data_IF_567122122201
#
_entry.id   IF_567122122201
#
_cell.length_a   1.000
_cell.length_b   1.000
_cell.length_c   1.000
_cell.angle_alpha   90.00
_cell.angle_beta   90.00
_cell.angle_gamma   90.00
#
_symmetry.space_group_name_H-M   'P 1'
#
loop_
_entity.id
_entity.type
_entity.pdbx_description
1 polymer ?
#
# COMPACT_ATOMS: atom_id res chain seq x y z
N UNK A 1 -16.59 -36.00 51.98
CA UNK A 1 -15.71 -34.54 51.09
C UNK A 1 -15.91 -34.57 49.99
N UNK A 2 -17.12 -33.78 49.77
CA UNK A 2 -17.45 -33.99 48.39
C UNK A 2 -17.10 -32.79 47.67
N UNK A 3 -16.37 -32.69 47.26
CA UNK A 3 -16.04 -31.81 45.85
C UNK A 3 -16.12 -31.70 44.53
N UNK A 4 -17.62 -31.78 44.18
CA UNK A 4 -18.18 -31.36 43.11
C UNK A 4 -19.03 -30.41 43.13
N UNK A 5 -18.93 -29.25 43.67
CA UNK A 5 -20.27 -28.08 43.38
C UNK A 5 -20.29 -27.76 41.94
N UNK A 6 -21.59 -27.66 41.49
CA UNK A 6 -21.84 -27.88 39.91
C UNK A 6 -21.00 -27.04 38.91
N UNK A 7 -20.09 -27.87 37.51
CA UNK A 7 -20.02 -27.18 36.57
C UNK A 7 -21.27 -27.35 35.35
N UNK A 8 -21.67 -26.12 35.30
CA UNK A 8 -23.10 -25.80 34.43
C UNK A 8 -21.89 -25.85 32.72
N UNK A 9 -22.48 -26.63 31.97
CA UNK A 9 -21.78 -26.44 30.61
C UNK A 9 -23.34 -25.97 29.80
N UNK A 10 -23.27 -24.59 29.20
CA UNK A 10 -23.55 -24.45 27.83
C UNK A 10 -23.08 -24.04 26.64
N UNK A 11 -23.64 -25.49 25.96
CA UNK A 11 -23.45 -25.91 24.49
C UNK A 11 -23.80 -24.92 22.92
N UNK A 12 -23.03 -24.47 22.65
CA UNK A 12 -23.63 -23.95 21.65
C UNK A 12 -23.91 -24.70 20.54
N UNK A 13 -24.66 -25.26 19.71
CA UNK A 13 -24.93 -25.93 18.41
C UNK A 13 -25.60 -25.12 17.57
N UNK A 14 -25.05 -25.16 16.41
CA UNK A 14 -25.60 -24.40 15.41
C UNK A 14 -26.23 -24.80 14.32
N UNK A 15 -27.52 -24.88 13.79
CA UNK A 15 -28.62 -24.93 12.79
C UNK A 15 -27.97 -24.70 11.38
N UNK A 16 -28.41 -25.15 10.76
CA UNK A 16 -27.62 -25.23 8.88
C UNK A 16 -28.13 -23.78 8.31
N UNK A 17 -29.58 -23.72 8.34
CA UNK A 17 -30.12 -22.50 7.85
C UNK A 17 -31.29 -21.54 8.38
N UNK A 18 -31.03 -20.80 7.99
CA UNK A 18 -32.47 -19.22 7.66
C UNK A 18 -32.35 -18.68 8.49
N UNK A 19 -31.59 -18.60 9.90
CA UNK A 19 -31.77 -16.94 10.45
C UNK A 19 -30.54 -15.93 10.34
N UNK A 20 -31.20 -14.75 10.19
CA UNK A 20 -30.35 -13.71 9.66
C UNK A 20 -29.38 -13.44 10.32
N UNK A 21 -27.59 -13.57 10.74
CA UNK A 21 -26.69 -13.69 10.81
C UNK A 21 -26.99 -12.60 12.40
N UNK A 22 -27.63 -11.49 11.98
CA UNK A 22 -27.59 -10.26 14.02
C UNK A 22 -28.46 -11.03 14.77
N UNK A 23 -29.55 -11.68 14.33
CA UNK A 23 -30.54 -12.71 15.38
C UNK A 23 -29.50 -13.68 15.85
N UNK A 24 -28.89 -14.41 15.05
CA UNK A 24 -27.71 -15.54 16.13
C UNK A 24 -26.69 -14.79 16.97
N UNK A 25 -25.87 -13.18 16.47
CA UNK A 25 -25.16 -13.40 17.67
C UNK A 25 -25.92 -12.52 18.69
N UNK A 26 -27.00 -11.93 18.49
CA UNK A 26 -27.96 -11.33 20.03
C UNK A 26 -28.18 -12.05 20.18
N UNK A 27 -29.02 -13.64 19.71
CA UNK A 27 -29.29 -14.96 21.08
C UNK A 27 -28.19 -15.11 21.42
N UNK A 28 -27.04 -15.59 21.21
CA UNK A 28 -25.98 -16.38 21.46
C UNK A 28 -25.15 -15.09 22.93
N UNK A 29 -25.30 -13.66 23.12
CA UNK A 29 -25.50 -12.72 23.92
C UNK A 29 -26.42 -13.06 24.93
N UNK A 30 -27.58 -13.14 24.87
CA UNK A 30 -28.77 -13.32 25.42
C UNK A 30 -28.57 -14.39 26.23
N UNK A 31 -28.06 -16.01 25.43
CA UNK A 31 -28.16 -17.24 26.02
C UNK A 31 -26.89 -17.12 27.19
N UNK A 32 -25.53 -16.48 26.60
CA UNK A 32 -25.03 -16.44 27.46
C UNK A 32 -25.00 -15.80 29.08
N UNK A 33 -26.06 -14.21 28.39
CA UNK A 33 -26.20 -13.74 30.03
C UNK A 33 -27.07 -14.41 30.65
N UNK A 34 -27.61 -15.48 30.56
CA UNK A 34 -29.07 -16.24 31.07
C UNK A 34 -27.70 -17.24 32.56
N UNK A 35 -26.27 -17.96 31.78
CA UNK A 35 -25.57 -18.67 32.40
C UNK A 35 -24.65 -17.54 33.07
N UNK A 36 -24.55 -16.44 33.15
CA UNK A 36 -23.76 -15.79 33.53
C UNK A 36 -24.50 -15.03 35.17
N UNK A 37 -25.44 -15.23 35.80
CA UNK A 37 -26.28 -15.44 36.95
C UNK A 37 -25.16 -16.29 38.11
N UNK A 38 -25.05 -15.67 39.27
CA UNK A 38 -24.70 -16.11 40.32
C UNK A 38 -25.29 -16.86 40.96
N UNK A 39 -24.93 -17.66 41.40
CA UNK A 39 -26.00 -19.59 41.90
C UNK A 39 -25.30 -20.13 42.80
N UNK A 40 -25.84 -20.19 44.53
CA UNK A 40 -24.52 -20.54 45.35
C UNK A 40 -24.00 -21.71 45.36
N UNK A 41 -24.26 -22.89 43.87
CA UNK A 41 -23.99 -24.17 43.97
C UNK A 41 -23.22 -24.04 42.27
N UNK A 42 -22.84 -22.99 42.14
CA UNK A 42 -22.22 -22.86 40.83
C UNK A 42 -20.66 -22.03 41.24
N UNK A 43 -19.39 -23.10 40.71
CA UNK A 43 -18.16 -22.34 41.02
C UNK A 43 -17.69 -21.21 39.46
N UNK A 44 -18.00 -22.23 38.38
CA UNK A 44 -17.99 -21.69 36.89
C UNK A 44 -18.97 -21.82 36.24
N UNK A 45 -18.79 -21.15 34.80
CA UNK A 45 -19.98 -21.26 33.82
C UNK A 45 -18.73 -22.04 32.49
N UNK A 46 -18.76 -23.35 32.19
CA UNK A 46 -18.02 -23.83 30.93
C UNK A 46 -18.79 -23.52 29.99
N UNK A 47 -18.77 -22.83 28.97
CA UNK A 47 -19.03 -22.66 27.61
C UNK A 47 -18.11 -23.45 26.72
N UNK A 48 -18.85 -24.40 25.76
CA UNK A 48 -18.30 -24.89 24.58
C UNK A 48 -19.23 -24.58 23.51
N UNK A 49 -18.49 -24.04 22.86
CA UNK A 49 -19.22 -23.46 21.02
C UNK A 49 -18.40 -24.25 20.39
N UNK A 50 -19.01 -25.19 19.76
CA UNK A 50 -18.50 -25.93 18.38
C UNK A 50 -18.67 -25.00 16.93
N UNK A 51 -17.66 -24.50 16.68
CA UNK A 51 -17.01 -23.51 15.46
C UNK A 51 -17.33 -24.64 14.37
N UNK A 52 -18.80 -24.74 13.50
CA UNK A 52 -18.77 -25.52 12.31
C UNK A 52 -18.59 -23.93 11.33
N UNK A 53 -19.08 -24.93 9.84
CA UNK A 53 -18.87 -24.14 8.45
C UNK A 53 -19.92 -22.86 8.51
N UNK A 54 -19.81 -22.05 9.32
CA UNK A 54 -20.42 -20.44 9.24
C UNK A 54 -19.87 -19.92 8.19
N UNK A 55 -21.18 -19.08 7.57
CA UNK A 55 -20.93 -18.02 6.43
C UNK A 55 -20.36 -17.49 6.32
N UNK A 56 -19.79 -17.39 5.20
CA UNK A 56 -18.24 -16.31 5.00
C UNK A 56 -18.48 -14.99 5.29
N UNK A 57 -19.68 -14.52 5.78
CA UNK A 57 -19.96 -13.07 6.85
C UNK A 57 -20.03 -12.94 7.95
N UNK A 58 -19.78 -14.04 8.68
CA UNK A 58 -19.86 -14.21 10.28
C UNK A 58 -19.26 -13.28 10.94
N UNK A 59 -19.25 -12.62 11.48
CA UNK A 59 -18.51 -12.07 12.44
C UNK A 59 -18.43 -12.09 13.63
N UNK A 60 -17.21 -12.93 13.57
CA UNK A 60 -16.52 -13.50 14.69
C UNK A 60 -15.20 -11.83 15.30
N UNK A 61 -14.94 -11.17 14.67
CA UNK A 61 -14.47 -10.13 15.53
C UNK A 61 -15.45 -9.70 16.18
N UNK A 62 -16.42 -9.17 15.76
CA UNK A 62 -17.37 -8.69 16.82
C UNK A 62 -17.93 -9.22 18.17
N UNK A 63 -18.05 -10.67 17.85
CA UNK A 63 -18.12 -11.97 18.70
C UNK A 63 -17.18 -11.33 19.89
N UNK A 64 -15.79 -11.92 19.68
CA UNK A 64 -14.81 -11.64 20.57
C UNK A 64 -14.44 -10.25 21.12
N UNK A 65 -14.55 -9.22 20.19
CA UNK A 65 -14.93 -7.51 20.71
C UNK A 65 -16.07 -7.78 21.97
N UNK A 66 -17.11 -8.23 22.04
CA UNK A 66 -17.84 -8.08 22.67
C UNK A 66 -17.60 -8.74 24.31
N UNK A 67 -16.68 -9.88 24.08
CA UNK A 67 -16.10 -10.29 25.13
C UNK A 67 -15.33 -9.72 26.12
N UNK A 68 -14.17 -9.40 24.81
CA UNK A 68 -12.77 -8.86 25.59
C UNK A 68 -12.90 -6.92 25.99
N UNK A 69 -13.82 -6.19 25.65
CA UNK A 69 -14.45 -5.37 25.47
C UNK A 69 -13.04 -4.42 25.19
N UNK A 70 -13.07 -3.15 25.37
CA UNK A 70 -11.97 -2.54 24.85
C UNK A 70 -10.21 -3.11 25.47
N UNK A 71 -9.65 -3.29 24.35
CA UNK A 71 -8.46 -3.43 24.11
C UNK A 71 -7.22 -3.03 23.65
N UNK A 72 -5.78 -3.22 23.92
CA UNK A 72 -4.69 -2.75 23.38
C UNK A 72 -4.63 -3.22 21.68
N UNK A 73 -4.88 -4.51 21.48
CA UNK A 73 -4.97 -5.15 20.17
C UNK A 73 -6.29 -5.15 19.20
N UNK A 74 -6.12 -5.39 17.81
CA UNK A 74 -7.05 -6.32 17.10
C UNK A 74 -7.55 -7.61 18.25
N UNK A 75 -8.89 -7.84 17.75
CA UNK A 75 -9.01 -9.50 18.06
C UNK A 75 -8.18 -10.72 17.39
N UNK A 76 -7.73 -10.19 16.09
CA UNK A 76 -7.06 -11.01 15.32
C UNK A 76 -5.53 -11.35 16.05
N UNK A 77 -5.20 -10.36 17.18
CA UNK A 77 -4.23 -10.69 17.37
C UNK A 77 -4.40 -11.70 18.99
N UNK A 78 -5.02 -11.66 19.75
CA UNK A 78 -5.90 -12.64 20.63
C UNK A 78 -6.11 -13.91 20.25
N UNK A 79 -6.48 -14.28 19.24
CA UNK A 79 -7.01 -15.11 18.31
C UNK A 79 -5.82 -15.94 18.24
N UNK A 80 -4.58 -15.43 17.84
CA UNK A 80 -3.27 -15.87 17.76
C UNK A 80 -2.78 -16.58 18.80
N UNK A 81 -2.55 -15.10 20.05
CA UNK A 81 -1.50 -15.27 20.57
C UNK A 81 -1.97 -15.82 22.34
N UNK A 82 -3.98 -15.93 21.87
CA UNK A 82 -4.13 -16.08 23.39
C UNK A 82 -5.10 -14.90 23.64
N UNK A 83 -5.97 -15.04 24.81
CA UNK A 83 -6.99 -13.84 25.15
C UNK A 83 -6.24 -13.44 26.31
N UNK A 84 -5.48 -12.42 26.68
CA UNK A 84 -4.68 -12.22 28.07
C UNK A 84 -5.73 -11.00 28.80
N UNK A 85 -6.71 -10.07 27.34
CA UNK A 85 -7.29 -9.19 28.46
C UNK A 85 -8.93 -9.06 28.67
N UNK A 86 -9.16 -10.58 29.36
CA UNK A 86 -10.47 -11.14 29.93
C UNK A 86 -10.93 -10.27 31.29
N UNK A 87 -11.99 -10.15 31.85
CA UNK A 87 -11.87 -9.97 33.33
C UNK A 87 -11.50 -11.15 33.95
N UNK A 88 -11.47 -10.47 35.08
CA UNK A 88 -10.66 -12.09 36.30
C UNK A 88 -11.83 -13.05 36.45
N UNK A 89 -10.98 -13.80 36.51
CA UNK A 89 -11.65 -15.02 36.60
C UNK A 89 -12.52 -15.89 35.05
N UNK A 90 -12.21 -14.93 34.21
CA UNK A 90 -12.71 -15.53 32.50
C UNK A 90 -11.27 -16.18 31.89
N UNK A 91 -11.80 -17.47 31.14
CA UNK A 91 -10.64 -17.44 29.88
C UNK A 91 -11.35 -18.62 28.81
N UNK A 92 -10.38 -17.78 27.86
CA UNK A 92 -11.39 -18.18 26.24
C UNK A 92 -9.90 -19.47 26.10
N UNK A 93 -10.35 -20.46 25.10
CA UNK A 93 -10.15 -21.42 24.72
C UNK A 93 -9.57 -21.68 23.33
N UNK A 94 -9.22 -21.73 22.44
CA UNK A 94 -9.92 -22.15 21.26
C UNK A 94 -8.99 -23.59 20.49
N UNK A 95 -9.17 -24.16 20.37
CA UNK A 95 -8.56 -25.26 19.41
C UNK A 95 -7.96 -24.80 18.32
N UNK A 96 -6.94 -25.77 17.40
CA UNK A 96 -6.29 -25.59 16.52
C UNK A 96 -7.07 -25.09 15.24
N UNK A 97 -8.05 -25.92 15.02
CA UNK A 97 -8.94 -25.80 13.87
C UNK A 97 -9.91 -25.30 13.85
N UNK A 98 -10.31 -24.38 14.96
CA UNK A 98 -11.06 -23.48 15.30
C UNK A 98 -10.55 -22.19 15.50
N UNK A 99 -9.16 -21.94 15.56
CA UNK A 99 -8.59 -21.00 15.72
C UNK A 99 -8.15 -20.46 14.15
N UNK A 100 -7.47 -21.83 13.86
CA UNK A 100 -7.31 -21.38 11.98
C UNK A 100 -8.59 -21.11 11.49
N UNK A 101 -9.69 -21.15 11.52
CA UNK A 101 -10.94 -20.91 10.91
C UNK A 101 -11.15 -19.48 11.21
N UNK A 102 -11.37 -19.23 12.40
CA UNK A 102 -11.52 -18.18 12.46
C UNK A 102 -10.73 -16.78 12.51
N UNK A 103 -9.05 -17.30 12.58
CA UNK A 103 -8.34 -16.51 12.11
C UNK A 103 -8.38 -15.83 10.24
N UNK A 104 -8.74 -17.57 9.51
CA UNK A 104 -9.16 -16.88 8.12
C UNK A 104 -10.67 -16.53 7.57
N UNK A 105 -11.39 -16.97 8.19
CA UNK A 105 -12.68 -15.80 8.40
C UNK A 105 -12.43 -14.06 9.10
N UNK A 106 -11.70 -14.24 9.56
CA UNK A 106 -11.18 -12.50 10.06
C UNK A 106 -10.63 -11.83 8.82
N UNK A 107 -9.72 -12.50 8.32
CA UNK A 107 -8.80 -12.16 7.00
C UNK A 107 -9.42 -12.02 5.74
N UNK A 108 -10.95 -12.85 5.76
CA UNK A 108 -11.09 -13.15 4.35
C UNK A 108 -12.35 -12.15 4.52
N UNK A 109 -12.78 -11.26 5.36
CA UNK A 109 -13.93 -10.11 5.30
C UNK A 109 -13.29 -8.99 4.63
N UNK A 110 -13.95 -8.51 3.69
CA UNK A 110 -13.12 -7.47 2.48
C UNK A 110 -13.84 -6.02 3.23
N UNK A 111 -12.83 -5.50 3.13
CA UNK A 111 -12.60 -3.91 3.73
C UNK A 111 -13.31 -3.47 2.40
N UNK A 112 -14.86 -3.23 2.35
CA UNK A 112 -15.76 -2.79 1.98
C UNK A 112 -16.35 -1.33 2.49
N UNK A 113 -16.64 -0.52 2.20
CA UNK A 113 -16.93 1.08 2.35
C UNK A 113 -17.66 0.95 3.85
N UNK A 114 -18.70 0.19 3.81
CA UNK A 114 -19.52 -0.75 4.66
C UNK A 114 -19.09 -1.03 6.17
N UNK A 115 -18.06 -1.65 5.96
CA UNK A 115 -17.43 -2.33 7.22
C UNK A 115 -16.29 -1.28 7.50
N UNK A 116 -15.56 -0.50 6.68
CA UNK A 116 -15.10 0.89 7.18
C UNK A 116 -15.53 1.64 7.96
N UNK A 117 -16.67 2.06 7.74
CA UNK A 117 -17.92 2.79 8.04
C UNK A 117 -17.93 2.67 9.78
N UNK A 118 -18.37 1.18 9.61
CA UNK A 118 -18.65 0.35 11.28
C UNK A 118 -17.66 0.31 11.85
N UNK A 119 -16.40 0.42 11.18
CA UNK A 119 -14.79 0.14 12.08
C UNK A 119 -14.76 1.61 12.74
N UNK A 120 -15.06 2.45 12.12
CA UNK A 120 -14.42 4.18 12.53
C UNK A 120 -15.67 4.26 13.94
N UNK A 121 -17.31 3.89 13.17
CA UNK A 121 -18.33 4.17 14.55
C UNK A 121 -17.69 3.62 15.83
N UNK A 122 -17.19 2.56 15.57
CA UNK A 122 -16.74 1.13 16.70
C UNK A 122 -15.56 1.66 17.10
N UNK A 123 -14.56 2.79 16.70
CA UNK A 123 -13.15 2.63 17.01
C UNK A 123 -12.95 3.18 18.21
N UNK A 124 -13.69 3.81 19.21
CA UNK A 124 -13.60 4.71 20.42
C UNK A 124 -13.94 3.41 21.35
N UNK A 125 -15.33 2.31 21.04
CA UNK A 125 -15.43 1.68 22.05
C UNK A 125 -14.37 0.30 21.69
N UNK A 126 -13.78 0.12 20.47
CA UNK A 126 -13.13 -0.60 20.73
C UNK A 126 -11.17 -0.55 21.59
N UNK A 127 -11.09 0.51 21.45
CA UNK A 127 -9.61 0.98 21.83
C UNK A 127 -9.86 2.34 22.85
N UNK A 128 -9.08 2.89 23.10
CA UNK A 128 -9.05 4.35 23.99
C UNK A 128 -8.31 5.16 22.97
N UNK A 129 -7.25 4.70 21.82
CA UNK A 129 -6.74 5.85 21.24
C UNK A 129 -7.33 6.63 20.72
N UNK A 130 -7.11 7.71 20.01
CA UNK A 130 -7.42 9.09 19.86
C UNK A 130 -7.95 8.15 17.99
N UNK A 131 -8.64 8.39 17.58
CA UNK A 131 -9.16 8.81 16.34
C UNK A 131 -8.88 9.23 15.25
N UNK A 132 -7.24 8.90 14.77
CA UNK A 132 -6.66 9.39 13.88
C UNK A 132 -6.27 8.68 12.78
N UNK A 133 -6.23 8.47 11.61
CA UNK A 133 -5.65 7.76 9.94
C UNK A 133 -4.99 6.61 10.47
N UNK A 134 -3.50 7.20 10.92
CA UNK A 134 -2.40 5.90 11.71
C UNK A 134 -2.74 4.95 12.50
N UNK A 135 -3.86 5.68 14.00
CA UNK A 135 -4.00 4.95 14.92
C UNK A 135 -5.43 3.62 14.79
N UNK A 136 -5.99 4.33 13.04
CA UNK A 136 -6.85 3.01 12.88
C UNK A 136 -6.44 2.17 11.88
N UNK A 137 -5.54 2.00 11.36
CA UNK A 137 -4.73 1.51 10.63
C UNK A 137 -4.48 0.63 11.07
N UNK A 138 -3.17 1.12 12.23
CA UNK A 138 -2.78 0.06 13.13
C UNK A 138 -3.61 -0.71 14.01
N UNK A 139 -4.73 -0.27 14.37
CA UNK A 139 -5.29 -1.15 15.57
C UNK A 139 -6.00 -1.95 14.95
N UNK A 140 -6.45 -1.66 13.54
CA UNK A 140 -7.39 -2.65 12.60
C UNK A 140 -6.41 -3.70 11.72
N UNK A 141 -4.96 -3.60 12.03
CA UNK A 141 -3.88 -4.24 11.00
C UNK A 141 -4.37 -4.05 9.63
N UNK A 142 -5.03 -2.58 9.27
CA UNK A 142 -5.10 -2.54 7.67
C UNK A 142 -3.93 -1.99 6.95
N UNK A 143 -4.27 -2.35 5.84
CA UNK A 143 -2.71 -1.40 4.87
C UNK A 143 -3.94 -0.13 4.54
N UNK A 144 -2.85 0.93 3.97
CA UNK A 144 -3.37 2.12 3.42
C UNK A 144 -4.27 1.88 2.49
N UNK A 145 -4.24 1.01 1.38
CA UNK A 145 -5.01 0.21 -0.07
C UNK A 145 -5.90 -0.33 0.15
N UNK A 146 -5.88 -0.82 1.77
CA UNK A 146 -7.19 -1.54 2.37
C UNK A 146 -8.63 -0.61 2.49
N UNK A 147 -7.86 0.46 3.19
CA UNK A 147 -8.72 1.51 3.60
C UNK A 147 -8.95 2.22 2.68
N UNK A 148 -8.12 2.63 1.51
CA UNK A 148 -8.70 3.62 0.14
C UNK A 148 -9.45 2.70 -0.71
N UNK A 149 -9.28 1.44 -0.64
CA UNK A 149 -9.87 0.87 -1.69
C UNK A 149 -9.53 0.58 -2.91
N UNK A 150 -10.47 0.86 -3.92
CA UNK A 150 -9.85 0.92 -5.36
C UNK A 150 -11.46 2.22 -6.40
N UNK A 151 -12.26 2.28 -5.44
CA UNK A 151 -13.54 2.82 -6.15
C UNK A 151 -13.41 4.62 -6.09
N UNK A 152 -12.12 4.73 -5.59
CA UNK A 152 -12.01 6.35 -5.36
C UNK A 152 -13.03 7.48 -4.86
N UNK A 153 -14.12 6.86 -3.79
CA UNK A 153 -14.71 7.43 -2.93
C UNK A 153 -14.44 7.18 -1.61
N UNK A 154 -13.32 7.35 -0.90
CA UNK A 154 -13.09 7.10 0.75
C UNK A 154 -12.00 8.07 0.66
N UNK A 155 -12.07 8.93 1.90
CA UNK A 155 -10.77 10.01 2.11
C UNK A 155 -11.60 9.83 3.44
N UNK A 156 -10.31 9.80 4.54
CA UNK A 156 -10.70 9.59 5.97
C UNK A 156 -11.34 10.94 6.50
N UNK A 157 -11.29 11.94 6.05
CA UNK A 157 -12.39 12.80 7.17
C UNK A 157 -14.09 12.64 6.34
N UNK A 158 -13.73 12.57 4.91
CA UNK A 158 -15.46 12.35 4.31
C UNK A 158 -16.17 11.22 5.16
N UNK A 159 -15.30 10.16 5.25
CA UNK A 159 -15.95 9.03 5.68
C UNK A 159 -16.47 9.60 7.43
N UNK A 160 -15.54 10.16 8.24
CA UNK A 160 -15.78 10.33 9.74
C UNK A 160 -16.95 11.13 9.43
N UNK A 161 -17.40 12.16 8.65
CA UNK A 161 -18.33 12.93 8.43
C UNK A 161 -19.94 12.03 8.39
N UNK A 162 -19.46 10.84 7.64
CA UNK A 162 -20.54 9.91 7.11
C UNK A 162 -20.94 9.75 8.67
N UNK A 163 -20.11 8.91 9.18
CA UNK A 163 -20.61 8.73 10.47
C UNK A 163 -20.89 9.48 11.50
N UNK A 164 -20.67 10.57 10.53
CA UNK A 164 -21.40 11.73 12.60
C UNK A 164 -20.03 12.05 13.00
N UNK A 165 -19.18 11.84 13.08
CA UNK A 165 -17.87 11.91 14.10
C UNK A 165 -17.38 12.89 13.83
N UNK A 166 -17.52 14.06 12.35
CA UNK A 166 -17.23 15.17 12.16
C UNK A 166 -17.98 15.84 11.25
N UNK A 167 -17.29 17.20 11.74
CA UNK A 167 -18.61 18.21 10.91
C UNK A 167 -18.48 18.08 9.70
N UNK A 168 -19.38 18.42 8.62
CA UNK A 168 -19.37 18.41 7.04
C UNK A 168 -18.75 19.52 6.80
N UNK A 169 -17.60 19.44 5.45
CA UNK A 169 -16.93 20.39 4.89
C UNK A 169 -16.96 20.44 3.51
N UNK A 170 -16.74 21.71 3.20
CA UNK A 170 -17.03 21.90 1.65
C UNK A 170 -15.88 21.84 0.74
N UNK A 171 -15.31 21.20 0.10
CA UNK A 171 -14.25 21.70 -0.92
C UNK A 171 -14.42 21.30 -2.51
N UNK A 172 -14.53 22.44 -3.37
CA UNK A 172 -15.18 22.03 -4.81
C UNK A 172 -14.05 20.89 -5.79
N UNK A 173 -12.84 20.52 -5.40
CA UNK A 173 -12.04 19.27 -5.77
C UNK A 173 -11.97 18.12 -4.95
N UNK A 174 -12.41 18.16 -3.94
CA UNK A 174 -12.52 17.15 -3.06
C UNK A 174 -12.74 15.31 -4.11
N UNK A 175 -13.58 15.06 -4.39
CA UNK A 175 -13.97 13.62 -4.87
C UNK A 175 -13.09 13.86 -6.11
N UNK A 176 -12.42 14.87 -6.68
CA UNK A 176 -10.98 14.81 -7.48
C UNK A 176 -9.79 14.50 -6.96
N UNK A 177 -9.52 15.34 -5.93
CA UNK A 177 -8.37 14.61 -4.67
C UNK A 177 -8.29 13.82 -4.30
N UNK A 178 -9.72 13.13 -3.95
CA UNK A 178 -10.04 11.68 -3.54
C UNK A 178 -9.50 10.49 -3.80
N UNK A 179 -9.92 10.84 -5.59
CA UNK A 179 -9.55 9.52 -6.01
C UNK A 179 -8.08 9.35 -6.59
N UNK A 180 -6.92 10.42 -6.02
CA UNK A 180 -5.44 10.46 -6.20
C UNK A 180 -4.79 9.88 -4.61
N UNK A 181 -5.77 10.39 -3.77
CA UNK A 181 -4.97 10.06 -2.74
C UNK A 181 -4.20 8.31 -2.73
N UNK A 182 -5.09 7.49 -3.25
CA UNK A 182 -3.90 5.98 -3.18
C UNK A 182 -2.84 6.01 -3.93
N UNK A 183 -2.43 7.21 -4.73
CA UNK A 183 -1.24 7.40 -5.58
C UNK A 183 -0.07 7.91 -4.90
N UNK A 184 -0.47 8.35 -3.39
CA UNK A 184 0.69 8.46 -2.31
C UNK A 184 1.35 7.48 -1.48
N UNK A 185 0.52 6.51 -1.64
CA UNK A 185 0.17 5.65 -0.79
C UNK A 185 1.49 4.40 -0.52
N UNK A 186 2.20 4.12 -1.93
CA UNK A 186 3.41 3.50 -2.22
C UNK A 186 4.94 4.19 -2.01
N UNK A 187 4.71 5.96 -1.64
CA UNK A 187 5.71 6.70 -1.57
C UNK A 187 6.87 5.91 -0.13
N UNK A 188 8.16 5.84 -0.61
CA UNK A 188 8.36 5.01 0.17
C UNK A 188 10.10 5.59 0.62
N UNK A 189 10.18 6.79 0.45
CA UNK A 189 11.61 7.31 0.42
C UNK A 189 11.43 8.32 1.81
N UNK A 190 12.58 8.51 2.60
CA UNK A 190 12.79 8.85 4.01
C UNK A 190 13.26 10.65 3.12
N UNK A 191 13.40 10.74 2.18
CA UNK A 191 13.90 11.57 1.57
C UNK A 191 13.13 12.88 1.29
N UNK A 192 12.22 11.94 0.47
CA UNK A 192 10.89 12.74 -0.06
C UNK A 192 10.08 13.05 1.23
N UNK A 193 9.28 11.82 1.87
CA UNK A 193 8.27 12.03 2.99
C UNK A 193 9.25 13.19 3.77
N UNK A 194 10.31 13.38 4.68
CA UNK A 194 10.75 14.58 5.22
C UNK A 194 10.60 15.73 4.58
N UNK A 195 10.93 16.00 3.34
CA UNK A 195 10.47 17.12 2.43
C UNK A 195 9.30 17.53 2.32
N UNK A 196 8.56 16.38 2.50
CA UNK A 196 7.03 16.71 1.92
C UNK A 196 6.32 17.17 3.03
N UNK A 197 6.18 16.28 4.34
CA UNK A 197 6.05 16.47 5.18
C UNK A 197 6.72 18.05 6.24
N UNK A 198 7.78 18.47 6.05
CA UNK A 198 8.03 20.05 6.05
C UNK A 198 7.27 21.32 5.42
N UNK A 199 7.38 20.49 4.07
CA UNK A 199 6.75 21.68 2.92
C UNK A 199 4.76 21.67 3.58
N UNK A 200 4.70 20.54 3.91
CA UNK A 200 3.20 20.68 4.14
C UNK A 200 2.89 21.86 5.51
N UNK A 201 4.10 21.88 6.92
CA UNK A 201 4.35 22.71 7.69
C UNK A 201 4.69 24.30 7.40
N UNK A 202 5.82 24.49 6.34
CA UNK A 202 6.20 26.16 5.97
C UNK A 202 5.74 26.51 4.92
N UNK A 203 5.60 25.66 3.85
CA UNK A 203 5.60 25.79 2.70
C UNK A 203 6.94 26.22 1.75
N UNK A 204 7.96 25.60 2.44
CA UNK A 204 9.12 26.61 1.40
C UNK A 204 10.04 25.41 0.64
N UNK A 205 10.30 25.84 -0.18
CA UNK A 205 11.05 25.17 -1.22
C UNK A 205 12.57 26.03 -1.37
N UNK A 206 13.84 25.41 -1.44
CA UNK A 206 14.59 25.98 -0.26
C UNK A 206 16.01 25.79 -1.60
N UNK A 207 15.68 24.82 -2.43
CA UNK A 207 16.95 24.11 -3.34
C UNK A 207 16.26 23.99 -4.98
N UNK A 208 17.01 23.29 -6.08
CA UNK A 208 16.28 23.02 -7.08
C UNK A 208 16.41 21.37 -7.18
N UNK A 209 16.80 20.79 -6.19
CA UNK A 209 16.27 19.49 -6.02
C UNK A 209 15.03 19.02 -4.78
N UNK A 210 14.65 20.42 -4.49
CA UNK A 210 13.26 20.17 -3.75
C UNK A 210 11.73 20.96 -4.78
N UNK A 211 12.61 21.71 -5.53
CA UNK A 211 11.46 22.34 -6.16
C UNK A 211 11.05 20.68 -7.18
N UNK A 212 12.25 19.76 -7.61
CA UNK A 212 12.17 18.82 -8.28
C UNK A 212 10.64 17.97 -7.72
N UNK A 213 11.19 17.65 -6.12
CA UNK A 213 10.17 16.94 -5.24
C UNK A 213 8.79 17.42 -5.47
N UNK A 214 8.51 18.86 -5.07
CA UNK A 214 7.13 19.66 -5.50
C UNK A 214 6.64 19.54 -7.17
N UNK A 215 7.09 19.16 -7.92
CA UNK A 215 7.08 18.51 -8.80
C UNK A 215 6.52 17.08 -9.07
N UNK A 216 7.25 17.05 -8.54
CA UNK A 216 6.74 15.35 -8.13
C UNK A 216 5.70 14.86 -7.39
N UNK A 217 5.38 16.28 -6.10
CA UNK A 217 3.98 15.89 -5.54
C UNK A 217 2.83 15.96 -6.22
N UNK A 218 3.21 17.31 -7.26
CA UNK A 218 2.24 17.96 -7.82
C UNK A 218 1.62 16.93 -9.13
N UNK A 219 2.44 16.42 -9.72
CA UNK A 219 1.97 14.97 -10.66
C UNK A 219 1.35 13.93 -10.03
N UNK A 220 1.57 14.08 -8.86
CA UNK A 220 1.18 12.71 -8.28
C UNK A 220 -0.26 13.25 -8.33
N UNK A 221 -0.49 14.02 -7.72
CA UNK A 221 -1.95 14.74 -7.46
C UNK A 221 -2.89 15.07 -9.02
N UNK A 222 -2.39 15.66 -9.01
CA UNK A 222 -2.41 16.49 -10.90
C UNK A 222 -2.36 15.92 -12.40
N UNK A 223 -2.49 15.33 -13.00
CA UNK A 223 -2.09 14.87 -13.99
C UNK A 223 -2.23 15.83 -15.35
N UNK A 224 -2.35 16.89 -14.61
CA UNK A 224 -2.22 18.06 -15.88
C UNK A 224 -1.40 19.13 -15.86
N UNK A 225 -0.74 19.47 -16.56
CA UNK A 225 0.20 21.04 -16.05
C UNK A 225 -0.82 22.51 -15.63
N UNK A 226 -0.12 23.45 -14.77
CA UNK A 226 -0.56 24.15 -14.37
C UNK A 226 -1.31 24.87 -14.70
N UNK A 227 -1.29 25.59 -16.39
CA UNK A 227 -2.19 26.23 -17.14
C UNK A 227 -3.64 25.29 -17.48
N UNK A 228 -3.21 24.09 -17.43
CA UNK A 228 -4.75 23.12 -17.93
C UNK A 228 -5.20 23.23 -16.71
N UNK A 229 -4.82 23.89 -15.62
CA UNK A 229 -5.81 23.82 -14.20
C UNK A 229 -6.28 25.21 -14.08
N UNK A 230 -6.08 26.34 -14.67
CA UNK A 230 -6.30 27.55 -14.31
C UNK A 230 -5.55 28.46 -13.48
N UNK A 231 -3.33 27.65 -13.27
CA UNK A 231 -3.04 27.92 -12.31
C UNK A 231 -1.81 28.54 -12.42
N UNK A 232 -1.24 29.74 -11.86
CA UNK A 232 -0.20 29.83 -12.80
C UNK A 232 0.88 29.09 -12.17
N UNK A 233 1.17 28.59 -11.11
CA UNK A 233 2.42 27.40 -10.97
C UNK A 233 2.27 26.05 -10.23
N UNK A 234 3.24 25.24 -10.42
CA UNK A 234 3.02 24.32 -9.58
C UNK A 234 2.78 24.20 -8.00
N UNK A 235 3.30 25.28 -7.59
CA UNK A 235 3.28 25.43 -5.97
C UNK A 235 2.02 26.02 -5.60
N UNK A 236 1.30 27.09 -6.70
CA UNK A 236 -0.06 27.84 -6.49
C UNK A 236 -1.31 26.20 -6.49
N UNK A 237 -1.32 25.38 -7.74
CA UNK A 237 -1.88 24.41 -7.62
C UNK A 237 -1.35 23.48 -6.19
N UNK A 238 -1.16 23.25 -6.21
CA UNK A 238 -0.52 22.13 -4.52
C UNK A 238 -1.25 23.34 -3.37
N UNK A 239 -0.99 24.72 -3.38
CA UNK A 239 -1.46 25.42 -2.19
C UNK A 239 -2.71 25.25 -2.11
N UNK A 240 -3.69 25.54 -3.43
CA UNK A 240 -4.83 25.21 -3.50
C UNK A 240 -5.71 23.84 -2.63
N UNK A 241 -4.85 22.98 -3.26
CA UNK A 241 -5.66 21.87 -2.55
C UNK A 241 -5.23 21.71 -0.62
N UNK A 242 -4.04 22.75 -0.41
CA UNK A 242 -3.80 22.58 0.74
C UNK A 242 -4.34 23.94 1.63
N UNK A 243 -5.14 24.35 1.17
CA UNK A 243 -5.95 25.15 1.71
C UNK A 243 -7.53 24.41 2.34
N UNK A 244 -8.09 23.05 2.05
CA UNK A 244 -8.52 22.36 2.61
C UNK A 244 -7.64 21.89 3.80
N UNK A 245 -8.73 22.34 5.14
CA UNK A 245 -7.96 21.40 6.13
C UNK A 245 -7.64 20.03 6.48
N UNK A 246 -8.72 19.69 6.41
CA UNK A 246 -9.38 18.42 5.67
C UNK A 246 -7.93 17.50 5.01
N UNK A 247 -7.74 17.95 3.59
CA UNK A 247 -7.33 17.49 2.46
C UNK A 247 -5.69 17.31 3.11
N UNK A 248 -5.48 18.27 3.53
CA UNK A 248 -3.93 18.65 3.89
C UNK A 248 -3.76 17.50 4.91
N UNK A 249 -4.32 17.90 6.33
CA UNK A 249 -4.27 16.66 7.47
C UNK A 249 -4.50 15.00 7.47
N UNK A 250 -5.25 14.73 5.73
CA UNK A 250 -5.81 13.51 5.65
C UNK A 250 -3.87 13.29 4.45
N UNK A 251 -3.54 14.35 3.90
CA UNK A 251 -2.30 13.85 2.91
C UNK A 251 -0.80 13.65 4.34
N UNK A 252 -0.77 14.90 5.36
CA UNK A 252 0.58 14.40 6.08
C UNK A 252 -0.35 13.40 6.88
N UNK A 253 -1.61 12.76 7.30
CA UNK A 253 -1.50 11.37 7.83
C UNK A 253 -1.24 10.19 7.00
N UNK A 254 -1.45 10.25 5.54
CA UNK A 254 -0.55 9.33 4.66
C UNK A 254 1.00 9.39 4.78
N UNK A 255 1.44 10.55 4.62
CA UNK A 255 2.87 10.73 4.71
C UNK A 255 3.89 10.07 6.22
N UNK A 256 3.23 10.59 7.33
CA UNK A 256 3.61 10.35 8.55
C UNK A 256 3.08 8.49 8.44
N UNK A 257 1.85 7.83 8.29
CA UNK A 257 2.18 6.45 7.96
C UNK A 257 2.83 5.92 7.41
N UNK A 258 3.29 6.34 6.15
CA UNK A 258 4.32 5.66 5.30
C UNK A 258 6.01 5.68 5.68
N UNK A 259 6.23 7.12 6.68
CA UNK A 259 7.56 7.32 7.19
C UNK A 259 7.67 6.48 8.30
N UNK A 260 6.58 5.83 8.96
CA UNK A 260 6.97 5.16 10.36
C UNK A 260 6.66 3.50 9.99
N UNK A 261 6.62 3.51 8.47
CA UNK A 261 6.69 1.84 8.00
C UNK A 261 7.89 1.99 6.86
N UNK A 262 8.70 2.69 6.67
CA UNK A 262 9.85 2.41 5.88
C UNK A 262 10.44 0.89 6.20
N UNK A 263 10.40 0.14 5.26
CA UNK A 263 11.28 -1.20 5.44
C UNK A 263 12.67 -0.85 4.74
N UNK A 264 12.83 -0.30 3.96
CA UNK A 264 14.16 -0.40 3.03
C UNK A 264 14.93 0.99 3.02
N UNK A 265 16.53 0.61 2.82
CA UNK A 265 17.27 1.68 3.46
C UNK A 265 17.27 2.29 1.91
N UNK A 266 16.70 3.45 1.67
CA UNK A 266 17.31 4.20 0.55
C UNK A 266 19.04 4.39 0.11
N UNK A 267 19.13 4.33 -1.09
CA UNK A 267 20.50 5.22 -1.09
C UNK A 267 20.32 6.00 -2.18
N UNK A 268 21.93 6.91 -2.19
CA UNK A 268 22.33 8.12 -3.16
C UNK A 268 22.57 7.12 -4.22
N UNK A 269 22.45 7.82 -5.48
CA UNK A 269 22.53 7.87 -6.75
C UNK A 269 23.73 8.49 -7.00
N UNK A 270 24.69 7.95 -8.03
CA UNK A 270 25.61 8.51 -8.75
C UNK A 270 25.57 9.32 -9.85
N UNK A 271 24.35 9.63 -10.30
CA UNK A 271 24.33 10.71 -11.14
C UNK A 271 24.63 12.20 -11.56
N UNK A 272 25.54 12.70 -12.50
CA UNK A 272 26.24 13.62 -12.61
C UNK A 272 25.04 15.39 -12.63
N UNK A 273 23.88 14.96 -12.17
CA UNK A 273 23.09 16.07 -12.63
C UNK A 273 22.10 15.60 -11.03
N UNK A 274 21.66 17.34 -10.58
CA UNK A 274 20.32 17.06 -9.65
C UNK A 274 19.16 16.57 -9.87
N UNK A 275 18.86 15.45 -8.99
CA UNK A 275 17.34 15.18 -9.02
C UNK A 275 17.42 13.99 -7.48
N UNK A 276 16.26 14.28 -7.10
CA UNK A 276 15.13 13.54 -5.52
C UNK A 276 15.44 12.21 -5.56
N UNK A 277 15.40 11.58 -6.71
CA UNK A 277 15.30 9.86 -6.47
C UNK A 277 16.95 9.24 -5.79
N UNK A 278 16.07 7.96 -4.85
CA UNK A 278 16.91 7.35 -4.67
C UNK A 278 16.75 5.74 -4.77
N UNK A 279 17.66 4.96 -4.68
CA UNK A 279 18.29 3.87 -5.32
C UNK A 279 17.35 2.94 -4.04
N UNK A 280 16.53 2.12 -4.87
CA UNK A 280 15.93 0.99 -4.00
C UNK A 280 14.20 2.01 -3.43
N UNK A 281 13.97 3.27 -4.10
CA UNK A 281 12.37 3.47 -3.73
C UNK A 281 11.63 3.87 -4.94
N UNK A 282 10.62 3.36 -4.51
CA UNK A 282 9.26 3.13 -5.64
C UNK A 282 8.82 4.58 -6.25
N UNK A 283 8.43 4.92 -7.49
CA UNK A 283 8.32 5.54 -7.97
C UNK A 283 7.14 5.61 -9.48
N UNK A 284 6.10 6.76 -9.43
CA UNK A 284 5.47 6.14 -10.68
C UNK A 284 6.05 7.01 -12.35
N UNK A 285 5.67 6.58 -13.09
CA UNK A 285 6.12 7.13 -14.18
C UNK A 285 5.97 8.52 -14.08
N UNK A 286 5.34 9.39 -13.68
CA UNK A 286 4.96 10.68 -13.94
C UNK A 286 5.89 11.35 -12.53
N UNK A 287 6.05 10.84 -11.21
CA UNK A 287 7.13 11.18 -10.57
C UNK A 287 8.30 10.55 -11.23
N UNK A 288 8.98 9.87 -12.09
CA UNK A 288 10.37 9.66 -12.41
C UNK A 288 10.66 10.90 -13.09
N UNK A 289 9.51 11.06 -14.20
CA UNK A 289 9.59 12.17 -15.43
C UNK A 289 9.65 13.50 -14.66
N UNK A 290 9.26 13.97 -13.35
CA UNK A 290 8.93 15.46 -12.60
C UNK A 290 10.31 15.12 -12.28
N UNK A 291 10.83 13.91 -12.02
CA UNK A 291 12.17 14.00 -10.83
C UNK A 291 13.16 14.14 -11.49
N UNK A 292 13.24 14.18 -12.90
CA UNK A 292 14.25 14.48 -14.04
C UNK A 292 14.03 15.67 -14.88
N UNK A 293 13.25 16.60 -14.54
CA UNK A 293 12.62 17.52 -15.25
C UNK A 293 11.86 17.76 -16.33
N UNK A 294 11.19 16.46 -16.93
CA UNK A 294 10.94 16.22 -18.34
C UNK A 294 9.10 17.02 -17.81
N UNK A 295 8.91 16.48 -16.74
CA UNK A 295 8.04 17.26 -16.56
C UNK A 295 7.77 18.22 -15.86
N UNK A 296 7.46 19.70 -16.16
CA UNK A 296 7.52 20.57 -15.25
C UNK A 296 6.57 21.37 -15.61
N UNK A 297 6.27 23.03 -14.80
CA UNK A 297 5.41 23.95 -15.01
C UNK A 297 4.87 24.00 -16.64
N UNK A 298 5.78 24.33 -17.98
CA UNK A 298 5.81 24.33 -19.03
C UNK A 298 5.47 23.09 -19.80
N UNK A 299 5.86 22.08 -19.40
CA UNK A 299 6.09 21.05 -20.11
C UNK A 299 5.42 19.80 -19.58
N UNK A 300 4.35 19.09 -20.03
CA UNK A 300 3.73 17.93 -19.69
C UNK A 300 3.38 16.99 -20.90
N UNK A 301 4.48 16.58 -21.84
CA UNK A 301 3.84 15.55 -22.50
C UNK A 301 3.36 14.18 -22.17
N UNK A 302 2.48 13.64 -23.10
CA UNK A 302 2.23 12.10 -22.89
C UNK A 302 3.79 11.06 -23.17
N UNK A 303 4.03 10.13 -22.21
CA UNK A 303 4.44 9.27 -22.39
C UNK A 303 4.17 8.21 -22.90
N UNK A 304 4.20 7.40 -23.54
CA UNK A 304 3.69 5.94 -23.82
C UNK A 304 4.74 4.74 -24.13
N UNK A 305 6.16 5.36 -23.87
CA UNK A 305 6.78 4.50 -24.36
C UNK A 305 7.94 3.41 -23.29
N UNK A 306 8.90 2.28 -23.33
CA UNK A 306 9.23 1.84 -22.29
C UNK A 306 10.68 2.39 -22.28
N UNK A 307 11.00 3.01 -22.86
CA UNK A 307 12.26 4.17 -22.53
C UNK A 307 12.32 5.80 -23.26
N UNK A 308 12.95 6.64 -22.32
CA UNK A 308 13.24 7.83 -23.12
C UNK A 308 14.63 8.39 -23.07
N UNK A 309 15.08 8.83 -23.44
CA UNK A 309 15.89 9.30 -24.10
C UNK A 309 16.05 10.77 -23.46
N UNK A 310 16.53 11.71 -22.42
CA UNK A 310 16.69 12.76 -21.55
C UNK A 310 18.16 13.77 -22.20
N UNK A 311 18.46 13.74 -23.71
CA UNK A 311 19.23 14.74 -24.18
C UNK A 311 20.33 15.66 -23.25
N UNK A 312 19.47 16.40 -22.53
CA UNK A 312 19.93 17.36 -21.91
C UNK A 312 21.08 16.94 -20.98
N UNK A 313 20.81 15.81 -20.21
CA UNK A 313 21.63 14.99 -18.99
C UNK A 313 22.36 13.75 -19.54
N UNK A 314 22.19 13.60 -20.78
CA UNK A 314 22.87 12.75 -21.21
C UNK A 314 22.49 11.42 -20.64
N UNK A 315 21.26 11.00 -20.65
CA UNK A 315 20.46 9.91 -19.69
C UNK A 315 19.24 9.32 -20.90
N UNK A 316 19.29 7.90 -20.50
CA UNK A 316 18.61 6.96 -21.10
C UNK A 316 17.68 6.27 -19.66
N UNK A 317 16.63 6.54 -19.49
CA UNK A 317 15.75 5.52 -18.74
C UNK A 317 14.86 4.63 -18.92
N UNK A 318 15.11 3.40 -18.92
CA UNK A 318 14.30 2.42 -18.68
C UNK A 318 13.01 1.90 -17.48
N UNK A 319 12.07 1.82 -17.84
CA UNK A 319 11.06 1.61 -17.89
C UNK A 319 10.32 0.14 -17.73
N UNK A 320 10.97 -0.86 -16.68
CA UNK A 320 11.02 -2.27 -16.92
C UNK A 320 9.67 -2.90 -16.16
N UNK A 321 8.99 -3.75 -16.84
CA UNK A 321 7.73 -4.77 -16.07
C UNK A 321 8.30 -6.40 -16.51
N UNK A 322 8.89 -6.79 -15.38
CA UNK A 322 9.17 -8.24 -15.71
C UNK A 322 8.20 -9.32 -15.71
N UNK A 323 6.85 -8.91 -15.14
CA UNK A 323 5.14 -9.81 -15.59
C UNK A 323 4.72 -8.97 -16.70
N UNK A 324 5.13 -9.77 -18.10
CA UNK A 324 3.96 -9.08 -19.17
C UNK A 324 2.91 -9.85 -19.03
N UNK A 325 2.14 -10.10 -18.27
CA UNK A 325 0.61 -10.75 -18.20
C UNK A 325 0.01 -10.80 -19.28
N UNK A 326 0.22 -11.26 -20.45
CA UNK A 326 -0.68 -10.83 -21.49
C UNK A 326 -0.95 -12.36 -21.57
N UNK A 327 -2.50 -12.36 -21.80
CA UNK A 327 -3.39 -13.89 -21.92
C UNK A 327 -3.00 -14.42 -23.51
N UNK A 328 -2.28 -13.57 -24.49
CA UNK A 328 -1.81 -13.79 -25.68
C UNK A 328 -0.97 -14.06 -25.93
N UNK A 329 -0.10 -14.46 -24.79
CA UNK A 329 1.37 -14.72 -25.27
C UNK A 329 1.91 -16.26 -24.94
N UNK A 330 2.33 -17.03 -26.23
CA UNK A 330 2.86 -18.18 -25.98
C UNK A 330 4.19 -18.35 -24.97
N UNK A 331 3.88 -19.62 -24.43
CA UNK A 331 5.29 -19.28 -22.84
C UNK A 331 6.25 -19.22 -23.33
N UNK A 332 6.79 -19.64 -24.70
CA UNK A 332 8.07 -19.47 -25.47
C UNK A 332 8.52 -18.17 -25.42
N UNK A 333 7.29 -16.65 -24.89
CA UNK A 333 7.50 -15.41 -25.31
C UNK A 333 8.18 -14.60 -23.85
N UNK A 334 8.06 -15.41 -22.54
CA UNK A 334 7.71 -15.36 -21.56
C UNK A 334 9.46 -14.34 -20.67
N UNK A 335 10.94 -14.10 -21.66
CA UNK A 335 11.71 -14.18 -20.62
C UNK A 335 12.28 -12.81 -21.51
N UNK A 336 12.21 -11.89 -21.45
CA UNK A 336 12.67 -10.81 -22.69
C UNK A 336 13.48 -9.77 -21.44
N UNK A 337 13.12 -10.06 -19.62
CA UNK A 337 13.29 -8.94 -18.82
C UNK A 337 13.36 -9.28 -17.88
N UNK A 338 14.60 -9.75 -17.33
CA UNK A 338 15.24 -10.51 -15.75
C UNK A 338 15.95 -10.37 -14.57
N UNK A 339 16.41 -10.58 -13.62
CA UNK A 339 17.16 -10.19 -13.22
C UNK A 339 18.41 -11.37 -13.38
N UNK A 340 19.38 -11.28 -13.86
CA UNK A 340 20.24 -12.79 -14.01
C UNK A 340 20.95 -12.98 -12.50
N UNK A 341 21.60 -12.28 -12.07
CA UNK A 341 22.06 -12.13 -9.99
C UNK A 341 21.62 -10.80 -9.97
N UNK A 342 22.27 -10.85 -8.71
CA UNK A 342 22.16 -9.23 -7.46
C UNK A 342 22.79 -8.00 -7.95
N UNK A 343 23.23 -8.07 -9.41
CA UNK A 343 24.25 -7.15 -9.86
C UNK A 343 23.92 -7.21 -11.71
N UNK A 344 23.61 -8.12 -12.22
CA UNK A 344 22.80 -8.35 -13.62
C UNK A 344 21.87 -8.27 -13.85
N UNK A 345 21.60 -7.50 -14.95
CA UNK A 345 20.41 -7.32 -15.43
C UNK A 345 20.07 -7.44 -16.96
N UNK A 346 19.16 -8.49 -17.48
CA UNK A 346 19.08 -8.47 -18.78
C UNK A 346 17.99 -7.44 -19.20
N UNK A 347 17.93 -7.24 -20.17
CA UNK A 347 16.90 -6.00 -20.26
C UNK A 347 16.94 -6.27 -22.10
N UNK A 348 15.70 -6.21 -22.68
CA UNK A 348 15.61 -6.04 -23.88
C UNK A 348 15.15 -4.64 -24.89
N UNK A 349 15.75 -4.60 -26.20
CA UNK A 349 14.99 -2.84 -26.53
C UNK A 349 13.83 -3.03 -27.21
N UNK A 350 13.28 -1.90 -27.89
CA UNK A 350 11.81 -2.09 -28.66
C UNK A 350 12.41 -2.37 -29.55
N UNK A 351 11.34 -3.71 -30.36
CA UNK A 351 11.10 -4.68 -31.41
C UNK A 351 12.09 -4.51 -32.73
N UNK A 352 11.99 -3.10 -33.26
CA UNK A 352 12.75 -2.20 -33.94
C UNK A 352 13.80 -1.78 -33.84
N UNK A 353 14.68 -1.55 -32.67
CA UNK A 353 16.18 -1.30 -32.35
C UNK A 353 16.92 -2.03 -33.01
N UNK A 354 17.66 -1.84 -34.28
CA UNK A 354 18.61 -2.29 -34.90
C UNK A 354 20.39 -2.18 -33.82
N UNK A 355 21.02 -3.39 -33.88
CA UNK A 355 22.65 -3.21 -33.10
C UNK A 355 23.06 -2.27 -33.93
N UNK A 356 23.12 -1.88 -35.09
CA UNK A 356 23.82 -0.66 -35.97
C UNK A 356 22.94 0.40 -35.73
N UNK A 357 21.24 0.63 -34.76
CA UNK A 357 20.93 2.24 -35.06
C UNK A 357 21.53 3.27 -33.62
N UNK A 358 21.63 4.53 -33.99
CA UNK A 358 22.22 5.39 -33.27
C UNK A 358 21.82 4.78 -31.56
N UNK A 359 20.26 4.93 -31.35
CA UNK A 359 19.86 3.86 -30.28
C UNK A 359 21.10 3.36 -29.32
N UNK A 360 20.90 1.97 -30.05
CA UNK A 360 22.15 0.92 -29.48
C UNK A 360 23.18 1.01 -29.72
N UNK A 361 23.62 1.77 -30.84
CA UNK A 361 25.77 2.62 -29.95
C UNK A 361 25.29 3.49 -28.98
N UNK A 362 24.53 4.28 -28.77
CA UNK A 362 24.24 5.12 -27.43
C UNK A 362 24.76 4.21 -26.28
N UNK A 363 23.65 2.87 -26.79
CA UNK A 363 23.71 2.12 -24.91
C UNK A 363 24.94 1.31 -24.94
N UNK A 364 25.59 0.76 -25.89
CA UNK A 364 26.79 -0.09 -26.14
C UNK A 364 28.02 1.02 -25.35
N UNK A 365 27.78 1.94 -26.39
CA UNK A 365 29.12 2.95 -25.96
C UNK A 365 28.63 4.30 -24.84
N UNK A 366 28.25 3.63 -24.28
CA UNK A 366 27.14 5.03 -23.04
C UNK A 366 28.66 5.62 -21.97
N UNK A 367 29.49 4.42 -21.81
CA UNK A 367 30.27 4.61 -20.87
C UNK A 367 31.85 5.88 -21.76
N UNK A 368 31.91 5.41 -22.49
CA UNK A 368 32.78 6.15 -23.81
C UNK A 368 31.91 7.86 -24.23
N UNK A 369 30.60 7.67 -23.37
CA UNK A 369 30.04 9.17 -23.79
C UNK A 369 29.76 9.97 -22.58
N UNK A 370 30.01 9.11 -21.44
CA UNK A 370 29.75 9.58 -20.25
C UNK A 370 28.01 10.16 -20.31
N UNK A 371 27.18 8.45 -20.77
CA UNK A 371 25.77 8.91 -21.04
C UNK A 371 25.45 7.39 -19.91
N UNK A 372 24.24 8.18 -18.88
CA UNK A 372 23.96 7.47 -18.15
C UNK A 372 22.88 6.60 -18.57
N UNK A 373 22.52 5.26 -17.55
CA UNK A 373 21.54 4.75 -18.19
C UNK A 373 21.00 3.98 -16.45
N UNK A 374 19.59 4.49 -16.37
CA UNK A 374 18.92 4.14 -15.42
C UNK A 374 17.33 3.36 -15.15
N UNK A 375 17.59 2.48 -14.51
CA UNK A 375 16.85 0.89 -14.41
C UNK A 375 15.82 1.10 -13.39
N UNK A 376 14.46 1.42 -13.91
CA UNK A 376 12.99 1.34 -13.19
C UNK A 376 12.40 0.14 -13.61
N UNK A 377 11.99 -0.74 -12.22
CA UNK A 377 11.55 -2.17 -12.29
C UNK A 377 10.23 -2.32 -11.79
N UNK A 378 9.22 -3.13 -12.40
CA UNK A 378 8.60 -3.69 -11.35
C UNK A 378 8.11 -5.22 -12.06
N UNK A 379 7.61 -5.16 -10.79
CA UNK A 379 7.05 -7.01 -10.72
C UNK A 379 5.58 -6.97 -12.12
N UNK A 380 4.72 -6.16 -11.57
CA UNK A 380 3.12 -6.52 -12.52
C UNK A 380 3.37 -4.75 -12.82
N UNK A 381 1.81 -4.90 -14.05
CA UNK A 381 1.75 -3.57 -14.17
C UNK A 381 1.07 -2.88 -13.35
N UNK A 382 0.12 -3.63 -12.78
CA UNK A 382 -1.02 -3.22 -11.34
C UNK A 382 -0.76 -4.25 -10.06
N UNK A 383 -0.98 -3.29 -8.93
CA UNK A 383 -0.72 -3.96 -7.99
C UNK A 383 -1.73 -2.94 -7.45
N UNK A 384 -2.60 -4.04 -6.48
CA UNK A 384 -4.08 -3.52 -5.60
C UNK A 384 -4.84 -2.54 -6.11
N UNK A 385 -4.95 -3.15 -7.32
CA UNK A 385 -6.05 -2.69 -8.70
C UNK A 385 -5.41 -1.12 -8.93
N UNK A 386 -4.12 -0.27 -8.67
CA UNK A 386 -3.85 0.59 -9.42
C UNK A 386 -2.61 0.54 -9.94
N UNK A 387 -2.01 1.09 -11.07
CA UNK A 387 -0.84 0.76 -11.45
C UNK A 387 0.13 0.93 -10.62
N UNK A 388 0.75 -0.42 -11.02
CA UNK A 388 1.93 -0.30 -9.56
C UNK A 388 3.13 0.67 -10.20
N UNK A 389 3.98 1.35 -9.45
CA UNK A 389 5.49 1.99 -9.23
C UNK A 389 6.44 1.17 -9.40
N UNK A 390 7.29 1.62 -10.09
CA UNK A 390 8.71 1.37 -10.38
C UNK A 390 9.63 1.40 -8.82
N UNK A 391 10.37 0.39 -8.80
CA UNK A 391 11.38 0.59 -7.93
C UNK A 391 13.10 0.93 -9.13
N UNK A 392 13.60 2.19 -8.66
CA UNK A 392 14.50 2.31 -9.10
C UNK A 392 16.03 1.46 -8.44
N UNK A 393 16.52 1.10 -9.72
CA UNK A 393 17.41 -0.03 -9.41
C UNK A 393 18.71 0.55 -9.59
N UNK A 394 19.03 2.27 -9.96
CA UNK A 394 20.37 2.65 -9.99
C UNK A 394 20.49 2.92 -11.60
N UNK A 395 21.74 3.30 -11.73
CA UNK A 395 22.73 3.07 -12.83
C UNK A 395 23.28 1.91 -12.93
N UNK A 396 23.37 1.85 -14.47
CA UNK A 396 23.94 0.47 -14.82
C UNK A 396 24.91 0.85 -16.10
N UNK A 397 25.95 -0.30 -16.26
CA UNK A 397 26.55 -0.35 -17.39
C UNK A 397 27.07 -1.47 -17.80
N UNK A 398 27.07 -1.40 -19.52
CA UNK A 398 26.88 -2.13 -20.23
C UNK A 398 28.06 -3.06 -20.33
N UNK A 399 27.45 -4.74 -20.42
CA UNK A 399 28.40 -5.86 -20.02
C UNK A 399 28.44 -6.10 -21.31
N UNK A 400 27.11 -6.33 -22.25
CA UNK A 400 27.53 -7.40 -23.50
C UNK A 400 26.04 -7.45 -24.03
N UNK A 401 25.65 -7.33 -25.29
CA UNK A 401 24.59 -7.69 -25.92
C UNK A 401 24.17 -8.81 -26.80
N UNK A 402 23.16 -8.99 -27.48
CA UNK A 402 23.04 -10.15 -28.50
C UNK A 402 21.74 -9.71 -29.23
N UNK A 403 21.64 -10.28 -30.33
CA UNK A 403 20.06 -10.09 -31.32
C UNK A 403 20.79 -8.87 -31.93
N UNK A 404 19.75 -8.18 -32.56
CA UNK A 404 19.62 -6.84 -33.40
C UNK A 404 17.97 -6.69 -33.78
N UNK A 405 16.88 -7.24 -33.90
CA UNK A 405 15.60 -6.58 -34.06
C UNK A 405 14.63 -7.67 -32.79
N UNK A 406 14.52 -7.67 -31.96
CA UNK A 406 15.33 -6.12 -31.08
C UNK A 406 16.82 -7.07 -31.01
N UNK A 407 18.02 -6.15 -29.87
CA UNK A 407 18.69 -6.23 -29.49
C UNK A 407 18.57 -6.48 -27.52
N UNK A 408 18.96 -7.65 -27.42
CA UNK A 408 19.10 -7.71 -26.29
C UNK A 408 20.11 -7.47 -25.22
N UNK A 409 20.49 -6.63 -24.25
CA UNK A 409 21.43 -6.64 -23.37
C UNK A 409 21.74 -6.84 -21.97
N UNK A 410 22.71 -7.09 -21.36
CA UNK A 410 23.59 -7.37 -20.07
C UNK A 410 23.54 -6.12 -19.36
N UNK A 411 23.12 -5.94 -18.39
CA UNK A 411 23.78 -4.55 -17.58
C UNK A 411 24.23 -4.82 -16.69
N UNK A 412 25.41 -4.16 -16.00
CA UNK A 412 25.68 -4.43 -14.51
C UNK A 412 25.33 -3.23 -13.58
N UNK A 413 24.50 -3.36 -12.68
CA UNK A 413 24.37 -2.58 -11.80
C UNK A 413 25.27 -1.71 -10.46
N UNK A 414 25.32 -1.00 -10.45
CA UNK A 414 25.96 -0.17 -9.37
C UNK A 414 25.64 -0.36 -8.11
N UNK A 415 24.69 -0.79 -8.09
CA UNK A 415 23.95 -0.85 -6.64
C UNK A 415 23.21 -2.04 -6.50
N UNK A 416 23.71 -2.96 -5.71
CA UNK A 416 22.95 -4.28 -5.59
C UNK A 416 21.21 -4.46 -5.32
N UNK A 417 21.14 -5.45 -6.00
CA UNK A 417 19.56 -5.54 -6.22
C UNK A 417 19.20 -6.11 -4.69
N UNK A 418 17.68 -5.04 -4.21
CA UNK A 418 17.32 -6.56 -2.82
C UNK A 418 16.64 -7.14 -3.31
N UNK A 419 17.08 -8.24 -2.37
CA UNK A 419 16.44 -9.53 -2.14
C UNK A 419 15.39 -9.99 -3.03
N UNK A 420 14.22 -9.13 -2.05
CA UNK A 420 12.90 -8.88 -2.88
C UNK A 420 12.32 -8.61 -4.29
N UNK A 421 13.29 -7.81 -4.97
CA UNK A 421 13.18 -7.54 -6.36
C UNK A 421 14.15 -9.08 -7.09
N UNK A 422 14.94 -9.55 -6.28
CA UNK A 422 15.78 -11.02 -7.03
C UNK A 422 14.47 -11.92 -6.64
N UNK A 423 13.91 -12.15 -5.89
CA UNK A 423 12.99 -13.26 -5.54
C UNK A 423 11.87 -12.85 -6.62
N UNK A 424 11.07 -11.37 -7.00
CA UNK A 424 10.34 -11.46 -7.51
C UNK A 424 10.72 -11.42 -9.14
N UNK A 425 11.92 -11.46 -9.64
CA UNK A 425 12.25 -11.25 -11.20
C UNK A 425 12.77 -12.73 -11.46
N UNK A 426 12.79 -14.06 -10.36
CA UNK A 426 13.45 -15.14 -10.61
C UNK A 426 12.17 -16.39 -10.69
N UNK A 427 11.17 -15.85 -10.23
CA UNK A 427 9.98 -16.53 -9.92
C UNK A 427 9.20 -17.17 -11.55
N UNK A 428 9.76 -16.87 -12.51
CA UNK A 428 9.37 -18.05 -13.39
C UNK A 428 11.11 -18.52 -14.03
N UNK A 429 12.21 -18.66 -13.01
CA UNK A 429 13.15 -19.28 -13.88
C UNK A 429 13.40 -20.99 -12.80
N UNK A 430 12.41 -21.16 -12.56
CA UNK A 430 12.14 -21.97 -11.54
C UNK A 430 11.19 -23.41 -12.16
#
# INVERSE_FOLDING_TARGET
MSFYKGVYFFLFTRPLTSLSETSLFTRSKKQLGRGLRLHDDKECLTVLDFIGQAHKEYKFEDKFRALIGRSRHAIKHYVENGFSTLPRGSFIQLEKQAKDYVLRNIMTIKNSKQNILMKLENFTHHTSQKLTLVNFLEFYQLTAYDFYGRSGDRSFYRLLVETGLYNDFHYDREKDITKRLPYLLHINSEHLLSFYLRYLKDGEVRNQEEQFMLNMLYYTIFRKSPEKLEVDSIAEGLQEVLRSSEMKKEIQAIFTYNYQHLELVEKSHDLPFTTPLRVHCSYSTDQVLAALGYYNEERRTEFREGAIHLKDKKADVFFITLNKSDKDFSPSKMYDDYAMNEWLFHWQSQSRTSVTSETAKRYIHHRERNHQILLFVREYRQENGYAAPFTFLGTAEYVRHSGSKPVSFVWKLHEKMPAKLIVQANKHIL
#
